data_IF_187252506520
#
_entry.id   IF_187252506520
#
_cell.length_a   1.000
_cell.length_b   1.000
_cell.length_c   1.000
_cell.angle_alpha   90.00
_cell.angle_beta   90.00
_cell.angle_gamma   90.00
#
_symmetry.space_group_name_H-M   'P 1'
#
loop_
_entity.id
_entity.type
_entity.pdbx_description
1 polymer ?
#
# COMPACT_ATOMS: atom_id res chain seq x y z
N UNK A 1 -11.48 -26.82 15.43
CA UNK A 1 -10.98 -26.30 14.18
C UNK A 1 -11.15 -24.92 14.09
N UNK A 2 -10.48 -23.90 13.83
CA UNK A 2 -10.34 -22.51 13.63
C UNK A 2 -10.60 -22.54 11.99
N UNK A 3 -11.43 -22.46 11.49
CA UNK A 3 -11.64 -21.74 9.70
C UNK A 3 -10.71 -20.74 9.41
N UNK A 4 -9.43 -21.45 8.98
CA UNK A 4 -9.11 -20.04 8.59
C UNK A 4 -9.73 -19.58 6.76
N UNK A 5 -9.98 -18.76 7.02
CA UNK A 5 -11.30 -17.77 5.95
C UNK A 5 -9.94 -17.24 5.04
N UNK A 6 -9.60 -17.78 3.84
CA UNK A 6 -8.43 -17.74 3.31
C UNK A 6 -9.59 -16.09 1.90
N UNK A 7 -9.36 -15.36 2.60
CA UNK A 7 -9.95 -14.34 1.49
C UNK A 7 -9.03 -13.96 0.14
N UNK A 8 -9.96 -14.03 -0.61
CA UNK A 8 -10.01 -14.07 -2.07
C UNK A 8 -9.62 -12.69 -2.48
N UNK A 9 -8.83 -12.14 -2.86
CA UNK A 9 -8.16 -11.04 -3.18
C UNK A 9 -8.72 -11.08 -4.68
N UNK A 10 -10.03 -9.83 -4.79
CA UNK A 10 -9.95 -9.87 -5.87
C UNK A 10 -9.20 -8.75 -7.33
N UNK A 11 -8.71 -9.07 -8.19
CA UNK A 11 -7.28 -8.34 -8.66
C UNK A 11 -7.45 -7.13 -9.09
N UNK A 12 -7.93 -6.03 -8.15
CA UNK A 12 -7.60 -4.89 -8.08
C UNK A 12 -5.79 -4.16 -8.01
N UNK A 13 -5.57 -3.24 -9.05
CA UNK A 13 -3.98 -3.08 -8.38
C UNK A 13 -3.76 -1.55 -8.90
N UNK A 14 -3.26 -1.49 -7.74
CA UNK A 14 -2.82 -0.10 -7.20
C UNK A 14 -0.97 -0.09 -7.71
N UNK A 15 -0.51 1.42 -7.93
CA UNK A 15 0.68 1.28 -8.07
C UNK A 15 0.94 2.74 -7.06
N UNK A 16 2.09 2.20 -5.86
CA UNK A 16 2.14 3.62 -4.46
C UNK A 16 3.56 3.54 -5.11
N UNK A 17 3.97 5.22 -4.53
CA UNK A 17 5.32 5.38 -4.55
C UNK A 17 5.26 5.80 -3.57
N UNK A 18 6.13 6.31 -2.90
CA UNK A 18 6.89 7.11 -1.30
C UNK A 18 7.57 8.17 -2.30
N UNK A 19 7.58 9.75 -2.12
CA UNK A 19 8.03 10.97 -2.17
C UNK A 19 8.76 11.19 -1.49
N UNK A 20 10.07 12.13 -1.68
CA UNK A 20 10.10 12.82 -0.24
C UNK A 20 11.63 11.90 0.44
N UNK A 21 12.40 10.97 0.26
CA UNK A 21 13.15 9.92 0.88
C UNK A 21 14.11 9.44 -0.44
N UNK A 22 15.56 9.26 0.49
CA UNK A 22 16.30 8.74 -0.36
C UNK A 22 16.32 7.19 -1.01
N UNK A 23 16.75 6.74 -1.96
CA UNK A 23 16.43 5.41 -2.68
C UNK A 23 17.23 4.33 -1.41
N UNK A 24 17.89 4.93 -0.57
CA UNK A 24 18.60 3.42 0.27
C UNK A 24 18.10 4.03 1.84
N UNK A 25 17.10 4.60 1.66
CA UNK A 25 16.11 4.66 3.13
C UNK A 25 15.05 3.69 2.84
N UNK A 26 14.53 3.06 1.96
CA UNK A 26 13.83 2.43 1.78
C UNK A 26 13.41 0.94 1.11
N UNK A 27 13.68 0.22 2.16
CA UNK A 27 13.05 -1.12 1.86
C UNK A 27 11.69 -1.92 1.35
N UNK A 28 11.80 -3.17 0.69
CA UNK A 28 10.24 -3.68 1.06
C UNK A 28 9.51 -3.95 2.21
N UNK A 29 10.42 -4.56 3.13
CA UNK A 29 9.47 -4.73 4.50
C UNK A 29 9.06 -3.27 4.84
N UNK A 30 10.06 -1.97 5.09
CA UNK A 30 9.52 -1.20 5.40
C UNK A 30 8.55 -0.06 5.16
N UNK A 31 8.66 -0.45 3.63
CA UNK A 31 7.63 -0.02 2.83
C UNK A 31 6.18 -0.65 2.87
N UNK A 32 6.15 -1.95 3.21
CA UNK A 32 4.87 -2.37 3.93
C UNK A 32 4.27 -2.07 5.47
N UNK A 33 5.53 -1.99 6.25
CA UNK A 33 4.79 -1.27 7.18
C UNK A 33 4.57 -0.34 7.57
N UNK A 34 4.77 0.45 6.78
CA UNK A 34 4.39 2.11 6.23
C UNK A 34 2.75 1.87 5.70
N UNK A 35 2.73 1.01 4.59
CA UNK A 35 1.27 0.81 4.24
C UNK A 35 0.61 0.15 5.62
N UNK A 36 0.79 -0.50 6.09
CA UNK A 36 0.32 -0.91 7.24
C UNK A 36 -0.43 0.11 8.45
N UNK A 37 0.56 0.49 8.33
CA UNK A 37 0.31 1.46 9.69
C UNK A 37 -0.83 3.06 9.20
N UNK A 38 -0.33 3.24 8.03
CA UNK A 38 -1.69 4.15 7.42
C UNK A 38 -2.90 3.50 7.61
N UNK A 39 -2.78 2.19 7.00
CA UNK A 39 -4.12 1.97 7.24
C UNK A 39 -4.63 1.85 8.62
N UNK A 40 -3.73 1.37 9.50
CA UNK A 40 -4.22 1.22 10.64
C UNK A 40 -4.73 2.46 11.54
N UNK A 41 -3.59 3.55 11.30
CA UNK A 41 -3.88 4.85 12.09
C UNK A 41 -5.11 5.53 11.36
N UNK A 42 -5.58 5.04 10.33
CA UNK A 42 -6.70 5.69 10.03
C UNK A 42 -7.98 5.34 10.06
N UNK A 43 -8.28 4.08 9.91
CA UNK A 43 -9.18 3.40 9.35
C UNK A 43 -9.71 2.29 11.07
N UNK A 44 -8.51 2.21 12.13
CA UNK A 44 -8.27 1.63 13.18
C UNK A 44 -7.82 -0.04 12.62
N UNK A 45 -7.96 -1.23 13.94
CA UNK A 45 -8.05 -2.70 13.60
C UNK A 45 -8.90 -3.03 13.05
N UNK A 46 -10.07 -2.42 12.80
CA UNK A 46 -11.49 -2.88 12.73
C UNK A 46 -11.81 -2.32 10.89
N UNK A 47 -11.45 -1.77 10.97
CA UNK A 47 -11.81 -0.60 9.02
C UNK A 47 -10.54 -1.38 8.24
N UNK A 48 -9.20 -1.31 9.20
CA UNK A 48 -8.37 -2.20 8.34
C UNK A 48 -8.06 -3.45 8.11
N UNK A 49 -8.48 -4.22 8.59
CA UNK A 49 -8.93 -5.46 8.20
C UNK A 49 -10.04 -5.34 7.06
N UNK A 50 -10.55 -4.80 6.61
CA UNK A 50 -11.20 -4.57 5.42
C UNK A 50 -10.50 -4.11 4.19
N UNK A 51 -9.45 -3.44 4.47
CA UNK A 51 -8.67 -2.97 3.58
C UNK A 51 -6.96 -4.29 3.32
N UNK A 52 -7.63 -5.37 3.07
CA UNK A 52 -6.78 -6.12 2.68
C UNK A 52 -5.68 -5.76 1.64
N UNK A 53 -4.64 -6.01 1.79
CA UNK A 53 -3.66 -5.51 0.33
C UNK A 53 -2.56 -6.75 0.33
N UNK A 54 -1.43 -6.95 -1.13
CA UNK A 54 -1.06 -7.80 -0.89
C UNK A 54 0.00 -7.26 -2.08
N UNK A 55 1.65 -6.75 -1.55
CA UNK A 55 2.59 -6.12 -2.49
C UNK A 55 3.48 -7.25 -3.56
N UNK A 56 2.60 -6.75 -4.68
CA UNK A 56 3.41 -7.88 -5.91
C UNK A 56 4.69 -8.06 -6.09
N UNK A 57 4.86 -6.56 -6.27
CA UNK A 57 6.57 -6.11 -6.97
C UNK A 57 6.46 -4.99 -5.86
N UNK A 58 8.05 -5.01 -5.28
CA UNK A 58 8.28 -3.06 -5.52
C UNK A 58 10.09 -3.23 -5.84
N UNK A 59 10.01 -1.99 -6.70
CA UNK A 59 11.09 -0.99 -7.10
C UNK A 59 11.91 -0.13 -6.09
N UNK A 60 12.69 -0.20 -5.90
CA UNK A 60 13.48 0.23 -4.86
C UNK A 60 14.03 1.53 -5.43
N UNK A 61 14.64 1.57 -6.69
CA UNK A 61 15.03 2.83 -7.44
C UNK A 61 13.97 4.13 -7.64
N UNK A 62 12.68 3.28 -7.92
CA UNK A 62 11.30 3.92 -7.83
C UNK A 62 11.11 4.28 -6.89
N UNK A 63 10.92 3.96 -5.62
CA UNK A 63 9.98 3.73 -4.28
C UNK A 63 9.11 3.25 -4.85
N UNK A 64 8.46 2.75 -5.67
CA UNK A 64 7.34 2.13 -6.47
C UNK A 64 6.88 0.83 -5.86
N UNK A 65 5.43 0.54 -4.89
CA UNK A 65 5.26 -0.59 -5.28
C UNK A 65 3.92 -1.05 -6.09
N UNK A 66 3.78 -1.94 -6.62
CA UNK A 66 2.49 -2.50 -7.14
C UNK A 66 1.76 -3.34 -6.35
N UNK A 67 0.37 -3.29 -5.49
CA UNK A 67 -0.21 -3.64 -4.45
C UNK A 67 -1.31 -4.42 -5.47
N UNK A 68 -1.75 -5.50 -4.84
CA UNK A 68 -3.05 -6.39 -5.06
C UNK A 68 -4.15 -6.10 -4.37
N UNK A 69 -5.18 -5.46 -4.43
CA UNK A 69 -6.00 -5.55 -3.52
C UNK A 69 -7.60 -5.83 -3.86
N UNK A 70 -9.11 -5.33 -3.24
CA UNK A 70 -9.97 -5.44 -3.70
C UNK A 70 -10.58 -4.27 -4.48
N UNK A 71 -11.22 -4.04 -5.17
CA UNK A 71 -12.18 -2.36 -5.68
C UNK A 71 -12.41 -1.80 -4.58
N UNK A 72 -13.04 -2.74 -3.61
CA UNK A 72 -13.60 -1.80 -2.45
C UNK A 72 -12.74 -0.88 -1.62
N UNK A 73 -11.39 -2.00 -1.36
CA UNK A 73 -9.86 -1.64 -0.35
C UNK A 73 -9.40 -0.33 -1.00
N UNK A 74 -9.19 -0.51 -2.33
CA UNK A 74 -8.24 0.42 -2.98
C UNK A 74 -9.01 1.81 -3.00
N UNK A 75 -10.27 2.06 -2.83
CA UNK A 75 -10.61 3.58 -2.61
C UNK A 75 -10.51 4.08 -0.94
N UNK A 76 -10.29 3.27 -0.12
CA UNK A 76 -9.86 3.64 1.06
C UNK A 76 -8.42 3.39 1.02
N UNK A 77 -7.83 2.80 0.55
CA UNK A 77 -6.25 2.55 0.65
C UNK A 77 -5.75 3.73 -0.10
N UNK A 78 -6.21 4.64 -1.12
CA UNK A 78 -6.13 5.45 -1.66
C UNK A 78 -6.39 7.04 -0.94
N UNK A 79 -7.44 7.21 -0.25
CA UNK A 79 -7.69 8.10 0.42
C UNK A 79 -6.68 7.87 1.91
N UNK A 80 -6.25 7.04 2.40
CA UNK A 80 -5.26 6.55 3.77
C UNK A 80 -4.07 6.89 3.62
N UNK A 81 -3.59 6.21 2.59
CA UNK A 81 -2.02 6.55 2.15
C UNK A 81 -1.76 7.91 1.61
N UNK A 82 -2.96 9.14 1.04
CA UNK A 82 -3.00 10.08 0.75
C UNK A 82 -2.63 11.10 2.29
N UNK A 83 -3.42 10.62 3.42
CA UNK A 83 -3.22 11.60 4.51
C UNK A 83 -2.05 10.83 5.26
N UNK A 84 -1.77 10.11 5.55
CA UNK A 84 -0.20 9.64 6.11
C UNK A 84 1.44 9.62 5.53
N UNK A 85 1.62 10.76 6.63
CA UNK A 85 2.65 11.00 6.11
C UNK A 85 3.72 10.38 7.57
N UNK A 86 4.57 9.00 6.42
CA UNK A 86 5.41 8.68 7.38
C UNK A 86 6.81 9.50 7.56
N UNK A 87 7.60 8.59 8.85
CA UNK A 87 8.87 9.36 9.04
C UNK A 87 9.84 8.11 8.56
N UNK A 88 10.58 8.33 7.64
CA UNK A 88 11.54 7.97 7.00
C UNK A 88 12.96 8.65 7.08
N UNK A 89 13.97 7.50 7.67
CA UNK A 89 15.43 8.39 8.31
C UNK A 89 15.25 9.94 8.68
N UNK A 90 14.50 10.28 9.24
CA UNK A 90 14.05 11.00 10.06
C UNK A 90 13.28 12.35 9.10
N UNK A 91 13.30 11.76 8.23
CA UNK A 91 12.26 12.90 7.12
C UNK A 91 10.76 13.00 6.65
N UNK A 92 10.16 13.44 6.86
CA UNK A 92 8.57 13.38 6.41
C UNK A 92 7.98 12.66 5.03
N UNK A 93 8.24 11.40 4.47
CA UNK A 93 7.65 10.63 3.86
C UNK A 93 6.67 11.18 3.11
N UNK A 94 6.00 11.26 1.64
CA UNK A 94 4.49 11.04 1.21
C UNK A 94 3.96 9.66 0.42
N UNK A 95 3.36 9.18 0.88
CA UNK A 95 2.70 7.79 0.02
C UNK A 95 1.65 8.70 -1.14
N UNK A 96 1.61 8.08 -2.32
CA UNK A 96 1.03 8.13 -3.47
C UNK A 96 0.48 7.28 -3.88
N UNK A 97 -1.06 7.38 -4.38
CA UNK A 97 -1.24 6.17 -5.32
C UNK A 97 -1.35 6.80 -6.90
N UNK A 98 -0.21 6.77 -7.74
CA UNK A 98 0.17 7.07 -9.01
C UNK A 98 -0.92 6.92 -10.11
N UNK A 99 -1.16 5.18 -9.97
CA UNK A 99 -1.93 4.84 -10.88
C UNK A 99 -2.93 3.52 -10.59
N UNK A 100 -3.92 3.18 -10.93
CA UNK A 100 -4.98 2.01 -10.75
C UNK A 100 -5.59 1.44 -11.60
N UNK A 101 -5.92 -0.17 -11.83
CA UNK A 101 -6.42 -0.59 -12.88
C UNK A 101 -7.31 -1.96 -12.40
N UNK A 102 -7.90 -2.68 -12.93
CA UNK A 102 -8.42 -4.30 -12.99
C UNK A 102 -7.26 -4.71 -13.30
N UNK A 103 -5.58 -4.52 -14.30
CA UNK A 103 -5.48 -5.44 -14.91
C UNK A 103 -3.92 -5.33 -14.48
N UNK A 104 -2.62 -5.99 -14.48
CA UNK A 104 -1.77 -5.88 -13.87
C UNK A 104 -1.17 -5.04 -15.53
N UNK A 105 -1.46 -5.45 -16.38
CA UNK A 105 -0.82 -4.87 -17.53
C UNK A 105 -1.00 -3.49 -18.30
N UNK A 106 -1.93 -2.96 -17.52
CA UNK A 106 -2.61 -1.86 -17.77
C UNK A 106 -1.83 -0.68 -16.83
N UNK A 107 -0.95 -1.02 -15.98
CA UNK A 107 -0.20 -0.31 -14.85
C UNK A 107 1.59 0.31 -15.13
N UNK A 108 1.58 -0.33 -16.74
CA UNK A 108 3.32 0.38 -17.17
C UNK A 108 2.89 1.98 -17.31
#
# INVERSE_FOLDING_TARGET
>A
MKEQVQLTLESYFLKVTVDGVSEDEVELLTFEAYLRAAVQSLLGAVGGASCAFEVIKFYPSTRTAILRTTRKAATSLRSCLSLFVPMVGGKPGRLRVTQAASCLASLA
#
